data_IF_051146668455
#
_entry.id   IF_051146668455
#
_cell.length_a   1.000
_cell.length_b   1.000
_cell.length_c   1.000
_cell.angle_alpha   90.00
_cell.angle_beta   90.00
_cell.angle_gamma   90.00
#
_symmetry.space_group_name_H-M   'P 1'
#
loop_
_entity.id
_entity.type
_entity.pdbx_description
1 polymer ?
#
# COMPACT_ATOMS: atom_id res chain seq x y z
N UNK A 1 -28.38 27.24 16.56
CA UNK A 1 -29.86 26.27 17.06
C UNK A 1 -30.21 24.86 16.83
N UNK A 2 -30.34 24.21 18.07
CA UNK A 2 -29.76 23.07 17.75
C UNK A 2 -30.65 22.06 16.69
N UNK A 3 -30.51 22.11 15.54
CA UNK A 3 -30.52 21.23 14.69
C UNK A 3 -31.48 19.79 15.13
N UNK A 4 -30.71 19.12 16.02
CA UNK A 4 -30.89 18.11 16.10
C UNK A 4 -32.16 17.76 17.37
N UNK A 5 -32.01 19.09 18.37
CA UNK A 5 -33.70 19.01 18.83
C UNK A 5 -34.98 19.58 18.63
N UNK A 6 -34.61 20.72 17.36
CA UNK A 6 -35.59 20.57 16.37
C UNK A 6 -36.72 19.67 15.75
N UNK A 7 -35.62 18.85 15.27
CA UNK A 7 -36.17 17.14 14.79
C UNK A 7 -36.49 16.63 15.91
N UNK A 8 -35.99 16.14 17.00
CA UNK A 8 -36.42 15.12 18.08
C UNK A 8 -37.55 15.73 18.63
N UNK A 9 -38.25 17.26 18.94
CA UNK A 9 -38.77 17.79 18.99
C UNK A 9 -40.15 17.33 18.24
N UNK A 10 -40.32 16.69 17.10
CA UNK A 10 -41.24 16.14 16.06
C UNK A 10 -41.56 14.92 16.00
N UNK A 11 -40.54 14.57 16.78
CA UNK A 11 -40.82 12.99 17.59
C UNK A 11 -41.36 12.85 18.65
N UNK A 12 -40.95 13.38 19.76
CA UNK A 12 -41.86 13.85 21.23
C UNK A 12 -41.28 14.84 21.92
N UNK A 13 -42.36 15.66 22.64
CA UNK A 13 -41.60 16.72 23.80
C UNK A 13 -40.95 16.43 24.64
N UNK A 14 -41.03 14.91 25.44
CA UNK A 14 -40.94 14.41 26.91
C UNK A 14 -39.47 13.74 26.47
N UNK A 15 -38.20 14.76 26.33
CA UNK A 15 -37.40 14.08 25.89
C UNK A 15 -36.39 13.27 27.06
N UNK A 16 -36.66 13.35 28.42
CA UNK A 16 -36.20 12.74 29.40
C UNK A 16 -36.88 11.13 29.60
N UNK A 17 -38.25 10.96 29.13
CA UNK A 17 -38.78 9.45 29.00
C UNK A 17 -38.00 8.40 28.27
N UNK A 18 -37.38 7.05 28.51
CA UNK A 18 -37.38 6.14 27.91
C UNK A 18 -38.58 5.50 26.29
N UNK A 19 -37.78 5.68 25.25
CA UNK A 19 -38.15 5.55 24.25
C UNK A 19 -37.94 4.10 23.49
N UNK A 20 -38.29 2.85 22.75
CA UNK A 20 -37.73 1.73 22.47
C UNK A 20 -36.63 2.24 21.22
N UNK A 21 -35.62 1.69 20.92
CA UNK A 21 -34.68 1.91 20.10
C UNK A 21 -35.06 1.73 18.54
N UNK A 22 -36.03 0.72 18.26
CA UNK A 22 -37.08 0.74 17.19
C UNK A 22 -37.94 1.79 16.86
N UNK A 23 -38.46 2.44 17.57
CA UNK A 23 -38.52 3.09 17.45
C UNK A 23 -38.41 4.79 17.19
N UNK A 24 -37.46 4.96 17.94
CA UNK A 24 -36.12 5.94 17.57
C UNK A 24 -36.27 5.49 15.61
N UNK A 25 -35.49 4.46 15.59
CA UNK A 25 -34.99 3.66 14.37
C UNK A 25 -35.76 4.34 13.18
N UNK A 26 -37.20 4.08 13.46
CA UNK A 26 -38.24 4.40 12.49
C UNK A 26 -38.65 5.90 12.35
N UNK A 27 -38.30 6.39 13.29
CA UNK A 27 -38.41 7.96 13.12
C UNK A 27 -37.26 8.47 12.43
N UNK A 28 -35.77 8.31 12.63
CA UNK A 28 -34.74 8.76 11.82
C UNK A 28 -35.05 8.37 10.28
N UNK A 29 -35.59 6.68 10.35
CA UNK A 29 -35.87 6.87 8.74
C UNK A 29 -36.64 7.53 8.27
N UNK A 30 -37.62 7.64 9.13
CA UNK A 30 -38.89 8.54 8.00
C UNK A 30 -38.61 9.85 7.72
N UNK A 31 -37.16 10.16 8.62
CA UNK A 31 -36.53 11.59 8.11
C UNK A 31 -35.73 11.67 6.95
N UNK A 32 -35.03 10.56 6.50
CA UNK A 32 -34.22 10.52 5.79
C UNK A 32 -34.67 10.12 4.03
N UNK A 33 -34.22 10.82 3.16
CA UNK A 33 -34.51 11.24 1.63
C UNK A 33 -34.96 9.77 1.37
N UNK A 34 -34.55 8.87 1.86
CA UNK A 34 -34.65 7.43 1.33
C UNK A 34 -35.39 6.53 1.86
N UNK A 35 -36.54 7.36 2.95
CA UNK A 35 -36.49 6.22 4.12
C UNK A 35 -35.41 5.40 4.89
N UNK A 36 -34.36 5.43 4.85
CA UNK A 36 -33.25 4.96 5.67
C UNK A 36 -31.80 5.23 6.11
N UNK A 37 -32.44 5.60 7.34
CA UNK A 37 -30.87 5.20 8.05
C UNK A 37 -30.06 4.07 8.25
N UNK A 38 -28.62 4.89 7.91
CA UNK A 38 -27.55 3.58 8.22
C UNK A 38 -27.52 3.07 9.66
N UNK A 39 -27.82 1.91 9.45
CA UNK A 39 -27.75 0.93 10.48
C UNK A 39 -26.62 0.76 11.56
N UNK A 40 -25.20 0.70 10.63
CA UNK A 40 -24.04 0.51 11.03
C UNK A 40 -23.60 1.68 12.20
N UNK A 41 -23.85 3.59 11.26
CA UNK A 41 -23.59 4.62 11.94
C UNK A 41 -24.85 4.65 13.38
N UNK A 42 -26.14 4.01 13.06
CA UNK A 42 -27.07 4.17 14.01
C UNK A 42 -26.35 2.71 15.41
N UNK A 43 -25.97 2.18 15.37
CA UNK A 43 -25.63 1.01 15.81
C UNK A 43 -24.51 1.62 16.84
N UNK A 44 -23.06 2.53 15.75
CA UNK A 44 -22.04 2.80 16.53
C UNK A 44 -22.84 4.09 17.49
N UNK A 45 -23.68 5.11 17.09
CA UNK A 45 -24.35 5.93 17.88
C UNK A 45 -24.82 5.37 19.25
N UNK A 46 -25.41 4.42 19.41
CA UNK A 46 -26.34 3.52 20.35
C UNK A 46 -25.29 3.07 21.28
N UNK A 47 -24.07 2.40 20.63
CA UNK A 47 -22.87 1.90 21.68
C UNK A 47 -22.16 2.93 22.47
N UNK A 48 -22.41 4.09 22.07
CA UNK A 48 -22.04 5.75 23.00
C UNK A 48 -22.69 6.15 24.39
N UNK A 49 -23.94 5.25 24.32
CA UNK A 49 -24.87 5.25 24.98
C UNK A 49 -25.26 4.12 26.36
N UNK A 50 -24.69 4.69 27.58
CA UNK A 50 -24.45 3.30 28.60
C UNK A 50 -25.89 2.68 28.58
N UNK A 51 -26.43 1.54 28.79
CA UNK A 51 -27.21 0.34 28.88
C UNK A 51 -28.12 0.68 27.66
N UNK A 52 -28.11 1.34 27.09
CA UNK A 52 -29.13 1.24 25.77
C UNK A 52 -29.34 -0.03 25.47
N UNK A 53 -28.52 -0.55 24.52
CA UNK A 53 -28.38 -2.21 23.70
C UNK A 53 -28.78 -3.28 25.21
N UNK A 54 -28.57 -2.87 26.05
CA UNK A 54 -29.07 -4.53 27.31
C UNK A 54 -30.75 -3.86 27.49
N UNK A 55 -30.86 -2.45 27.45
CA UNK A 55 -32.31 -2.14 27.76
C UNK A 55 -33.03 -1.73 26.44
N UNK A 56 -32.61 -1.74 25.72
CA UNK A 56 -33.21 -1.93 24.09
C UNK A 56 -33.63 -0.39 24.26
N UNK A 57 -33.37 0.53 25.02
CA UNK A 57 -34.31 2.22 24.85
C UNK A 57 -33.31 2.86 25.19
N UNK A 58 -33.30 4.38 24.99
CA UNK A 58 -32.60 5.43 25.31
C UNK A 58 -33.42 6.52 25.45
N UNK A 59 -32.74 7.63 25.96
CA UNK A 59 -33.30 9.09 25.61
C UNK A 59 -33.56 9.47 24.92
N UNK A 60 -34.42 10.97 24.81
CA UNK A 60 -34.08 11.52 23.15
C UNK A 60 -32.63 12.61 23.61
N UNK A 61 -32.74 12.90 25.00
CA UNK A 61 -31.65 13.72 25.60
C UNK A 61 -29.92 12.85 25.18
N UNK A 62 -30.04 11.61 25.65
CA UNK A 62 -28.83 10.81 25.62
C UNK A 62 -28.29 10.73 24.06
N UNK A 63 -29.57 10.49 23.37
CA UNK A 63 -29.24 10.23 21.71
C UNK A 63 -28.36 11.80 20.90
N UNK A 64 -29.12 12.85 21.61
CA UNK A 64 -28.73 13.88 20.74
C UNK A 64 -27.40 14.36 21.28
N UNK A 65 -26.83 13.82 22.48
CA UNK A 65 -25.68 14.54 22.99
C UNK A 65 -24.39 13.52 22.22
N UNK A 66 -24.88 12.30 22.35
CA UNK A 66 -24.25 11.70 21.29
C UNK A 66 -24.10 11.88 19.82
N UNK A 67 -25.25 12.57 18.63
CA UNK A 67 -25.02 12.93 17.72
C UNK A 67 -24.35 14.38 17.97
N UNK A 68 -24.57 14.91 19.10
CA UNK A 68 -23.54 16.23 18.65
C UNK A 68 -22.29 16.02 18.95
N UNK A 69 -21.60 15.00 20.14
CA UNK A 69 -20.41 14.30 19.72
C UNK A 69 -19.46 13.80 19.04
N UNK A 70 -20.74 13.15 18.37
CA UNK A 70 -20.00 12.30 17.51
C UNK A 70 -19.60 13.75 15.78
N UNK A 71 -20.76 14.15 15.95
CA UNK A 71 -20.66 15.31 14.92
C UNK A 71 -19.10 16.71 15.40
N UNK A 72 -18.99 16.94 16.35
CA UNK A 72 -17.93 17.47 17.19
C UNK A 72 -16.68 16.64 16.86
N UNK A 73 -16.58 15.29 16.92
CA UNK A 73 -15.07 14.29 16.92
C UNK A 73 -15.08 14.64 15.35
N UNK A 74 -15.72 14.55 14.15
CA UNK A 74 -15.72 14.25 13.13
C UNK A 74 -14.85 15.29 12.82
N UNK A 75 -16.19 16.78 12.93
CA UNK A 75 -15.43 17.86 12.63
C UNK A 75 -13.68 18.59 13.02
N UNK A 76 -13.46 17.82 14.30
CA UNK A 76 -12.04 17.88 14.79
C UNK A 76 -11.24 17.44 14.38
N UNK A 77 -11.67 15.94 13.55
CA UNK A 77 -10.85 15.48 13.16
C UNK A 77 -10.41 15.85 11.19
N UNK A 78 -11.66 16.38 10.68
CA UNK A 78 -11.19 17.12 9.35
C UNK A 78 -10.43 18.19 9.64
N UNK A 79 -10.64 18.89 10.82
CA UNK A 79 -9.90 20.45 11.13
C UNK A 79 -8.72 19.65 11.07
N UNK A 80 -8.23 19.14 11.83
CA UNK A 80 -6.95 18.46 12.01
C UNK A 80 -6.32 17.88 10.74
N UNK A 81 -6.55 17.26 10.14
CA UNK A 81 -6.49 16.85 8.95
C UNK A 81 -6.12 18.10 7.77
N UNK A 82 -6.97 19.02 7.94
CA UNK A 82 -7.00 20.01 6.96
C UNK A 82 -5.12 20.79 7.40
N UNK A 83 -5.60 21.23 8.55
CA UNK A 83 -3.96 21.80 9.76
C UNK A 83 -3.00 21.24 9.10
N UNK A 84 -2.76 19.77 8.88
CA UNK A 84 -1.63 18.67 8.37
C UNK A 84 -1.46 19.39 6.89
N UNK A 85 -2.38 18.71 5.86
CA UNK A 85 -2.49 19.72 4.67
C UNK A 85 -2.03 20.70 4.36
N UNK A 86 -2.27 21.91 4.89
CA UNK A 86 -1.90 22.99 5.27
C UNK A 86 -0.43 23.57 5.35
N UNK A 87 0.29 22.46 6.07
CA UNK A 87 1.51 22.75 6.49
C UNK A 87 2.47 21.94 5.51
N UNK A 88 1.86 20.76 4.97
CA UNK A 88 2.67 20.37 4.15
C UNK A 88 2.74 20.75 2.93
N UNK A 89 2.08 21.47 2.56
CA UNK A 89 1.81 22.35 1.33
C UNK A 89 2.54 23.57 1.45
N UNK A 90 3.25 24.42 2.89
CA UNK A 90 4.29 25.06 2.63
C UNK A 90 5.17 24.59 2.51
N UNK A 91 5.55 23.03 3.28
CA UNK A 91 6.74 22.23 2.82
C UNK A 91 6.94 22.19 1.49
N UNK A 92 6.21 21.99 0.70
CA UNK A 92 5.92 21.54 -0.63
C UNK A 92 6.43 22.99 -0.90
N UNK A 93 6.01 23.86 -1.10
CA UNK A 93 6.44 25.30 -1.98
C UNK A 93 7.94 25.49 -1.45
N UNK A 94 8.49 25.88 -0.22
CA UNK A 94 9.47 25.72 0.80
C UNK A 94 10.77 25.03 -0.08
N UNK A 95 10.24 23.42 -0.75
CA UNK A 95 10.88 22.54 -1.17
C UNK A 95 11.39 23.20 -3.24
N UNK A 96 10.05 23.44 -3.17
CA UNK A 96 10.36 23.97 -4.90
C UNK A 96 10.75 25.21 -4.98
N UNK A 97 10.76 26.37 -4.04
CA UNK A 97 11.60 27.26 -4.08
C UNK A 97 12.90 27.01 -3.63
N UNK A 98 13.39 26.20 -3.42
CA UNK A 98 15.20 26.00 -2.70
C UNK A 98 15.32 24.87 -4.31
N UNK A 99 14.58 24.42 -4.71
CA UNK A 99 14.97 23.56 -6.09
C UNK A 99 15.34 24.87 -7.19
N UNK A 100 14.19 25.86 -7.63
CA UNK A 100 14.68 26.81 -8.62
C UNK A 100 15.82 28.10 -7.87
N UNK A 101 15.95 28.43 -7.26
CA UNK A 101 17.31 28.50 -6.69
C UNK A 101 18.23 28.05 -7.18
N UNK A 102 18.24 26.13 -6.33
CA UNK A 102 19.16 25.59 -7.08
C UNK A 102 19.74 25.76 -8.55
N UNK A 103 18.93 25.79 -9.05
CA UNK A 103 18.62 26.20 -11.19
C UNK A 103 19.31 27.18 -11.27
N UNK A 104 18.95 28.29 -10.48
CA UNK A 104 20.43 29.52 -10.98
C UNK A 104 21.30 29.90 -10.81
N UNK A 105 21.89 28.68 -9.57
CA UNK A 105 23.65 29.21 -9.19
C UNK A 105 23.67 27.76 -9.80
N UNK A 106 24.85 27.68 -10.70
CA UNK A 106 25.61 26.65 -11.36
C UNK A 106 26.76 26.25 -10.54
N UNK A 107 26.46 26.01 -9.56
CA UNK A 107 27.79 25.66 -8.76
C UNK A 107 27.69 24.56 -7.88
N UNK A 108 27.93 22.94 -9.20
CA UNK A 108 28.66 22.05 -8.57
C UNK A 108 27.61 21.31 -6.72
N UNK A 109 26.76 20.08 -7.69
CA UNK A 109 26.63 19.16 -7.02
C UNK A 109 27.33 18.15 -7.05
N UNK A 110 28.18 18.37 -5.67
CA UNK A 110 28.97 17.45 -5.44
C UNK A 110 28.34 16.26 -4.52
N UNK A 111 28.12 15.53 -4.65
CA UNK A 111 27.84 13.84 -4.14
C UNK A 111 28.44 13.92 -2.94
N UNK A 112 27.34 14.09 -1.48
CA UNK A 112 27.97 14.24 -0.09
C UNK A 112 27.32 12.99 0.65
N UNK A 113 28.06 12.33 1.42
CA UNK A 113 27.81 10.80 2.54
C UNK A 113 27.81 11.57 3.76
N UNK A 114 26.73 11.61 4.33
CA UNK A 114 26.94 12.01 5.69
C UNK A 114 27.42 10.81 6.40
N UNK A 115 28.05 9.82 7.52
CA UNK A 115 28.06 9.46 7.98
C UNK A 115 27.97 9.98 9.94
N UNK A 116 26.78 9.04 10.89
CA UNK A 116 27.19 9.47 12.23
C UNK A 116 27.18 8.05 12.78
N UNK A 117 28.34 8.10 13.76
CA UNK A 117 28.47 7.32 15.23
C UNK A 117 28.06 7.01 16.11
N UNK A 118 27.03 6.24 16.29
CA UNK A 118 26.26 6.81 17.56
C UNK A 118 27.21 5.91 18.89
N UNK A 119 27.20 4.59 18.76
CA UNK A 119 27.50 3.54 19.87
C UNK A 119 27.54 2.16 19.04
N UNK A 120 28.19 0.95 20.33
CA UNK A 120 28.45 -0.16 19.74
C UNK A 120 28.48 -0.95 20.77
N UNK A 121 27.58 -2.50 20.55
CA UNK A 121 27.58 -3.21 21.25
C UNK A 121 28.71 -4.33 21.24
N UNK A 122 29.63 -4.31 22.12
CA UNK A 122 31.08 -5.31 22.21
C UNK A 122 31.03 -6.13 23.82
N UNK A 123 30.55 -7.37 23.08
CA UNK A 123 30.54 -8.68 23.56
C UNK A 123 31.48 -9.20 24.22
N UNK A 124 33.17 -8.71 23.36
CA UNK A 124 34.27 -9.44 24.47
C UNK A 124 34.97 -8.55 25.63
N UNK A 125 35.60 -9.16 26.38
CA UNK A 125 36.11 -8.72 27.54
C UNK A 125 37.19 -7.78 27.17
N UNK A 126 37.36 -7.11 28.10
CA UNK A 126 38.79 -6.42 28.35
C UNK A 126 38.82 -4.80 29.18
N UNK A 127 39.71 -3.65 28.92
CA UNK A 127 39.97 -2.45 29.29
C UNK A 127 40.43 -1.66 28.45
N UNK A 128 40.43 -2.00 27.28
CA UNK A 128 40.88 -0.89 26.56
C UNK A 128 40.25 0.35 25.72
N UNK A 129 40.24 0.99 25.34
CA UNK A 129 39.81 2.17 24.73
C UNK A 129 39.31 1.66 23.77
N UNK A 130 38.23 2.28 22.52
CA UNK A 130 38.00 1.86 21.81
C UNK A 130 38.01 3.32 20.65
N UNK A 131 37.94 3.10 19.58
CA UNK A 131 38.29 4.34 18.29
C UNK A 131 37.24 2.90 17.00
N UNK A 132 36.32 4.26 16.02
CA UNK A 132 36.28 3.84 14.90
C UNK A 132 36.98 4.43 13.82
N UNK A 133 37.78 3.83 13.12
CA UNK A 133 38.45 4.42 12.10
C UNK A 133 37.09 4.25 10.68
N UNK A 134 36.83 5.32 9.75
CA UNK A 134 36.04 5.76 8.73
C UNK A 134 36.77 5.24 7.64
N UNK A 135 37.21 4.60 6.73
CA UNK A 135 37.78 4.81 5.44
C UNK A 135 36.83 4.97 4.43
N UNK A 136 37.08 5.78 3.55
CA UNK A 136 35.95 6.31 2.21
C UNK A 136 36.94 6.62 1.33
N UNK A 137 37.18 5.84 -0.07
CA UNK A 137 38.14 6.13 -0.72
C UNK A 137 39.33 6.90 -0.56
N UNK A 138 39.87 8.06 -0.87
CA UNK A 138 41.55 7.94 0.12
C UNK A 138 41.46 8.75 1.42
N UNK A 139 40.01 8.92 2.05
CA UNK A 139 40.33 9.49 2.88
C UNK A 139 39.90 8.40 4.25
N UNK A 140 40.57 8.77 5.16
CA UNK A 140 40.51 8.16 6.32
C UNK A 140 40.19 9.12 7.80
N UNK A 141 39.19 8.71 8.33
CA UNK A 141 38.98 9.68 9.84
C UNK A 141 38.50 8.43 10.83
N UNK A 142 38.96 9.07 11.87
CA UNK A 142 38.87 8.38 13.04
C UNK A 142 37.70 9.46 14.27
N UNK A 143 36.92 8.42 14.56
CA UNK A 143 36.73 9.26 16.56
C UNK A 143 37.16 9.15 17.63
N UNK A 144 36.63 9.30 18.37
CA UNK A 144 37.31 9.92 19.63
C UNK A 144 37.82 8.62 20.16
N UNK A 145 38.07 8.64 21.03
CA UNK A 145 38.50 7.11 22.13
C UNK A 145 37.75 7.33 23.29
N UNK A 146 37.04 5.71 23.41
CA UNK A 146 36.22 5.79 24.30
C UNK A 146 36.77 5.03 24.96
N UNK A 147 35.65 4.69 26.46
CA UNK A 147 35.39 3.14 27.21
C UNK A 147 34.83 2.22 26.26
N UNK A 148 35.56 1.09 26.23
CA UNK A 148 34.76 -0.09 25.88
C UNK A 148 33.64 -0.95 26.38
N UNK A 149 33.14 -0.30 27.46
CA UNK A 149 32.50 -0.63 28.30
C UNK A 149 31.07 0.83 27.77
N UNK A 150 29.84 0.11 26.88
CA UNK A 150 28.97 0.87 26.23
C UNK A 150 29.45 2.13 25.73
N UNK A 151 30.29 1.93 24.48
CA UNK A 151 31.24 3.06 23.72
C UNK A 151 29.90 3.94 23.05
N UNK A 152 29.94 5.04 23.66
CA UNK A 152 29.62 6.24 22.16
C UNK A 152 30.46 7.43 22.05
N UNK A 153 29.79 7.53 20.80
CA UNK A 153 30.78 8.20 20.23
C UNK A 153 29.62 9.85 19.53
N UNK A 154 28.29 9.78 19.22
CA UNK A 154 27.55 10.63 18.73
C UNK A 154 28.35 11.47 17.41
N UNK A 155 29.60 10.95 17.00
CA UNK A 155 29.85 11.91 15.87
C UNK A 155 29.52 11.78 14.54
N UNK A 156 29.91 13.00 13.68
CA UNK A 156 29.29 12.91 12.45
C UNK A 156 30.57 13.49 11.64
N UNK A 157 30.64 12.74 10.48
CA UNK A 157 31.33 12.66 9.48
C UNK A 157 30.68 13.39 8.04
N UNK A 158 31.48 13.68 7.04
CA UNK A 158 30.95 14.44 5.54
C UNK A 158 32.12 14.08 4.77
N UNK A 159 31.55 13.03 3.57
CA UNK A 159 32.66 12.41 2.82
C UNK A 159 32.26 13.16 1.59
N UNK A 160 32.97 13.75 0.56
CA UNK A 160 32.70 13.86 -1.12
C UNK A 160 33.32 12.18 -1.76
N UNK A 161 31.84 11.64 -2.35
CA UNK A 161 32.12 10.57 -2.52
C UNK A 161 31.44 10.50 -4.45
N UNK A 162 32.14 9.28 -5.11
CA UNK A 162 30.96 9.58 -6.45
C UNK A 162 31.03 8.11 -6.29
N UNK A 163 29.91 7.88 -7.23
CA UNK A 163 29.43 6.79 -7.46
C UNK A 163 29.75 5.53 -7.78
N UNK A 164 29.89 4.55 -6.98
CA UNK A 164 30.72 3.68 -6.93
C UNK A 164 31.65 3.30 -6.26
N UNK A 165 31.17 3.79 -4.49
CA UNK A 165 31.91 3.58 -3.65
C UNK A 165 31.45 2.36 -2.18
N UNK A 166 32.80 1.83 -1.74
CA UNK A 166 32.63 1.16 -0.57
C UNK A 166 33.01 1.70 0.82
N UNK A 167 32.46 2.18 1.80
CA UNK A 167 32.45 2.33 3.16
C UNK A 167 33.39 1.40 3.74
N UNK A 168 34.50 1.61 4.51
CA UNK A 168 35.01 0.58 5.46
C UNK A 168 35.08 1.29 6.69
N UNK A 169 34.69 0.27 7.84
CA UNK A 169 34.22 0.40 9.29
C UNK A 169 35.41 -0.37 10.41
N UNK A 170 36.39 0.04 10.94
CA UNK A 170 36.96 -0.32 11.20
C UNK A 170 37.71 -0.24 12.94
N UNK A 171 36.55 -1.10 13.96
CA UNK A 171 37.05 -1.14 15.61
C UNK A 171 38.41 -1.21 15.75
N UNK A 172 38.65 -0.50 16.21
CA UNK A 172 40.36 -0.12 16.80
C UNK A 172 40.09 -0.12 18.21
N UNK A 173 41.18 -1.60 19.05
CA UNK A 173 41.26 -1.64 20.17
C UNK A 173 42.06 -1.10 20.56
N UNK A 174 42.63 -0.56 21.76
CA UNK A 174 43.66 0.04 21.89
C UNK A 174 44.67 -1.80 22.80
N UNK A 175 44.00 -2.42 23.61
CA UNK A 175 44.54 -3.89 23.64
C UNK A 175 44.77 -4.48 22.85
N UNK A 176 43.95 -4.59 21.57
CA UNK A 176 44.11 -5.58 20.59
C UNK A 176 45.27 -4.76 19.33
N UNK A 177 45.12 -3.58 19.31
CA UNK A 177 46.57 -2.79 18.82
C UNK A 177 48.10 -3.39 19.05
N UNK A 178 47.89 -3.54 20.23
CA UNK A 178 49.41 -4.18 21.07
C UNK A 178 49.43 -5.76 20.32
N UNK A 179 48.45 -6.18 20.43
CA UNK A 179 48.53 -7.39 20.05
C UNK A 179 48.23 -8.11 18.28
N UNK A 180 48.55 -6.36 17.71
CA UNK A 180 48.27 -6.55 16.11
C UNK A 180 46.74 -7.32 15.49
N UNK A 181 45.65 -7.54 16.46
CA UNK A 181 44.39 -7.80 16.36
C UNK A 181 43.68 -5.88 15.89
N UNK A 182 42.40 -6.14 15.34
CA UNK A 182 41.54 -5.51 15.13
C UNK A 182 39.94 -5.99 15.94
N UNK A 183 39.63 -4.87 16.06
CA UNK A 183 37.91 -5.41 17.41
C UNK A 183 37.36 -5.71 16.18
N UNK A 184 37.28 -5.67 14.61
CA UNK A 184 36.58 -6.51 13.77
C UNK A 184 36.49 -5.05 12.97
N UNK A 185 36.15 -5.46 11.40
CA UNK A 185 35.87 -4.60 10.31
C UNK A 185 34.30 -4.94 9.68
N UNK A 186 33.89 -4.10 8.72
CA UNK A 186 32.75 -4.08 7.85
C UNK A 186 32.60 -3.22 7.08
N UNK A 187 31.97 -3.59 5.82
CA UNK A 187 32.16 -3.04 4.56
C UNK A 187 30.21 -2.78 4.31
N UNK A 188 30.38 -1.45 3.69
CA UNK A 188 28.88 -0.99 3.45
C UNK A 188 29.45 -0.10 1.96
N UNK A 189 28.25 -0.93 1.09
CA UNK A 189 28.39 -0.12 -0.17
C UNK A 189 27.46 0.99 -0.39
N UNK A 190 27.85 2.29 -0.71
CA UNK A 190 27.04 3.31 -0.85
C UNK A 190 25.52 3.14 -1.94
N UNK A 191 25.93 2.60 -2.23
CA UNK A 191 24.42 1.90 -3.19
C UNK A 191 23.59 1.96 -2.64
N UNK A 192 23.77 1.40 -1.37
CA UNK A 192 22.57 0.77 -0.46
C UNK A 192 21.58 1.60 -0.13
N UNK A 193 22.21 3.35 -0.08
CA UNK A 193 21.72 4.42 0.00
C UNK A 193 21.03 5.44 -1.17
N UNK A 194 20.39 4.56 -2.50
CA UNK A 194 20.72 5.36 -3.53
C UNK A 194 19.33 6.11 -3.48
N UNK A 195 18.21 5.52 -2.49
CA UNK A 195 17.07 6.39 -2.24
C UNK A 195 17.37 7.96 -1.42
N UNK A 196 18.95 8.33 -0.74
CA UNK A 196 19.33 9.55 -0.34
C UNK A 196 18.20 9.92 0.81
N UNK A 197 18.07 8.77 1.67
CA UNK A 197 17.38 8.91 3.01
C UNK A 197 17.97 8.57 3.84
N UNK A 198 18.08 9.29 5.02
CA UNK A 198 18.38 8.98 6.48
C UNK A 198 18.37 7.30 6.95
N UNK A 199 19.51 6.59 6.99
CA UNK A 199 19.09 5.12 7.58
C UNK A 199 19.99 5.05 8.78
N UNK A 200 18.70 4.47 9.98
CA UNK A 200 19.88 4.05 11.02
C UNK A 200 19.60 2.88 11.39
N UNK A 201 20.53 2.23 11.52
CA UNK A 201 20.85 0.39 11.66
C UNK A 201 22.36 0.02 12.27
N UNK A 202 22.26 -1.12 12.66
CA UNK A 202 23.03 -1.77 12.93
C UNK A 202 24.16 -2.80 12.09
N UNK A 203 25.52 -2.62 11.71
CA UNK A 203 25.86 -3.72 11.22
C UNK A 203 27.19 -4.54 12.19
N UNK A 204 26.80 -6.20 12.43
CA UNK A 204 27.94 -6.40 12.61
C UNK A 204 29.45 -6.41 11.74
N UNK A 205 30.27 -6.50 12.84
CA UNK A 205 31.46 -6.11 12.61
C UNK A 205 32.18 -7.68 12.20
N UNK A 206 32.81 -8.10 11.36
CA UNK A 206 33.39 -9.35 11.03
C UNK A 206 35.13 -8.89 11.13
N UNK A 207 35.65 -10.57 11.33
CA UNK A 207 37.29 -10.39 11.48
C UNK A 207 37.93 -10.59 10.05
N UNK A 208 39.11 -10.57 9.74
CA UNK A 208 40.59 -11.10 8.40
C UNK A 208 39.40 -12.40 7.62
N UNK A 209 39.01 -13.50 8.79
CA UNK A 209 38.43 -14.45 7.63
C UNK A 209 36.94 -14.31 7.52
N UNK A 210 36.38 -13.62 7.42
CA UNK A 210 35.03 -13.17 7.31
C UNK A 210 34.30 -13.70 8.19
N UNK A 211 34.43 -14.24 9.77
CA UNK A 211 33.66 -14.46 10.70
C UNK A 211 32.81 -13.79 11.39
N UNK A 212 31.80 -13.67 12.18
CA UNK A 212 31.20 -12.39 12.74
C UNK A 212 31.94 -12.16 14.16
N UNK A 213 32.28 -11.39 13.64
CA UNK A 213 32.85 -11.08 15.63
C UNK A 213 32.25 -10.83 16.42
N UNK A 214 31.95 -10.75 18.18
CA UNK A 214 30.79 -10.26 19.17
C UNK A 214 30.86 -9.13 19.47
N UNK A 215 30.73 -8.19 18.14
CA UNK A 215 30.99 -6.71 17.79
C UNK A 215 30.32 -6.18 17.33
N UNK A 216 29.02 -5.33 16.98
CA UNK A 216 28.38 -4.49 16.64
C UNK A 216 28.16 -2.85 16.58
N UNK A 217 28.23 -2.44 15.56
CA UNK A 217 28.43 -0.92 15.37
C UNK A 217 26.87 -0.10 15.11
N UNK A 218 26.39 0.57 15.52
CA UNK A 218 25.17 1.55 15.09
C UNK A 218 25.43 2.89 14.86
N UNK A 219 25.01 2.59 13.27
CA UNK A 219 25.13 3.98 12.47
C UNK A 219 23.81 4.72 11.79
N UNK A 220 24.09 6.08 11.81
CA UNK A 220 23.03 7.14 10.87
C UNK A 220 24.16 7.14 9.42
N UNK A 221 23.46 6.62 8.07
CA UNK A 221 24.09 7.39 7.11
C UNK A 221 23.05 7.72 6.63
N UNK A 222 23.45 8.65 5.60
CA UNK A 222 22.88 9.72 4.35
C UNK A 222 23.70 10.06 3.06
N UNK A 223 23.07 9.76 2.21
CA UNK A 223 24.21 9.83 0.70
C UNK A 223 23.17 11.08 -0.03
N UNK A 224 23.61 11.99 -0.07
CA UNK A 224 22.99 13.38 -1.16
C UNK A 224 24.11 13.07 -2.54
N UNK A 225 23.30 12.38 -3.40
CA UNK A 225 24.19 12.75 -4.99
C UNK A 225 23.33 13.71 -5.92
N UNK A 226 22.31 13.55 -5.47
CA UNK A 226 21.52 14.71 -6.24
C UNK A 226 20.56 15.61 -4.98
N UNK A 227 20.87 17.20 -4.54
CA UNK A 227 20.07 17.51 -3.74
C UNK A 227 19.08 17.93 -4.55
N UNK A 228 18.60 18.21 -5.97
CA UNK A 228 17.36 18.46 -6.71
C UNK A 228 16.46 16.70 -6.45
N UNK A 229 17.08 15.99 -6.69
CA UNK A 229 16.22 14.71 -6.28
C UNK A 229 15.88 14.11 -5.01
N UNK A 230 16.84 14.77 -4.08
CA UNK A 230 15.88 14.66 -2.88
C UNK A 230 15.17 15.30 -2.72
N UNK A 231 15.16 16.75 -2.73
CA UNK A 231 14.16 17.66 -2.74
C UNK A 231 12.78 17.10 -3.26
N UNK A 232 12.61 16.70 -4.69
CA UNK A 232 11.93 15.80 -5.58
C UNK A 232 11.33 14.84 -4.92
N UNK A 233 11.92 13.99 -4.07
CA UNK A 233 11.41 12.39 -2.91
C UNK A 233 10.89 13.16 -2.14
N UNK A 234 11.29 13.97 -1.37
CA UNK A 234 10.56 14.73 0.11
C UNK A 234 9.19 15.40 -0.47
N UNK A 235 9.22 15.92 -2.01
CA UNK A 235 7.68 16.58 -2.55
C UNK A 235 6.90 15.21 -2.30
N UNK A 236 7.21 14.59 -3.07
CA UNK A 236 6.57 13.05 -3.89
C UNK A 236 6.16 12.55 -2.36
N UNK A 237 6.91 12.47 -1.25
CA UNK A 237 6.34 11.56 -0.16
C UNK A 237 4.94 12.68 0.34
N UNK A 238 5.31 14.04 0.56
CA UNK A 238 4.13 15.31 1.46
C UNK A 238 3.00 15.22 0.08
N UNK A 239 3.41 14.41 -0.77
CA UNK A 239 2.07 14.48 -1.98
C UNK A 239 1.13 13.17 -1.79
N UNK A 240 2.19 12.71 -1.78
CA UNK A 240 1.58 10.65 -1.35
C UNK A 240 0.62 11.30 0.24
N UNK A 241 1.10 11.52 1.15
CA UNK A 241 0.61 12.14 2.25
C UNK A 241 -0.84 12.92 2.36
N UNK A 242 -0.53 13.74 1.59
CA UNK A 242 -1.59 15.01 1.38
C UNK A 242 -2.81 14.09 0.83
N UNK A 243 -2.80 13.11 -0.74
CA UNK A 243 -3.84 12.51 -1.10
C UNK A 243 -4.49 11.57 -0.34
N UNK A 244 -3.72 10.87 0.93
CA UNK A 244 -4.17 10.24 2.10
C UNK A 244 -4.86 10.81 3.22
N UNK A 245 -4.83 12.12 4.08
CA UNK A 245 -5.71 12.77 4.35
C UNK A 245 -6.81 13.18 3.59
N UNK A 246 -6.69 13.66 1.80
CA UNK A 246 -7.99 14.08 1.71
C UNK A 246 -8.56 12.83 1.39
N UNK A 247 -8.38 11.56 1.11
CA UNK A 247 -9.23 10.95 1.16
C UNK A 247 -9.86 10.33 2.72
N UNK A 248 -9.25 10.98 4.16
CA UNK A 248 -9.24 10.88 4.87
C UNK A 248 -10.53 12.11 5.50
N UNK A 249 -10.03 13.02 4.96
CA UNK A 249 -11.35 14.29 5.60
C UNK A 249 -12.70 13.68 4.20
N UNK A 250 -12.62 12.93 2.84
CA UNK A 250 -13.65 12.59 2.44
C UNK A 250 -14.47 11.76 3.25
N UNK A 251 -13.63 10.20 3.40
CA UNK A 251 -14.54 9.74 4.86
C UNK A 251 -15.33 10.21 5.97
N UNK A 252 -14.52 11.14 6.58
CA UNK A 252 -15.18 11.63 7.36
C UNK A 252 -16.54 12.55 7.46
N UNK A 253 -16.17 13.40 5.66
CA UNK A 253 -17.62 14.11 5.45
C UNK A 253 -18.43 12.94 5.16
N UNK A 254 -18.47 11.74 4.47
CA UNK A 254 -19.38 11.30 3.89
C UNK A 254 -20.31 11.35 5.70
N UNK A 255 -19.05 10.24 6.21
CA UNK A 255 -20.23 9.99 7.64
C UNK A 255 -20.95 10.76 8.16
N UNK A 256 -20.21 12.48 8.77
CA UNK A 256 -20.87 13.24 9.40
C UNK A 256 -22.56 13.60 8.13
N UNK A 257 -22.17 13.04 6.86
CA UNK A 257 -23.43 13.55 6.16
C UNK A 257 -24.75 12.54 6.50
N UNK A 258 -24.56 11.50 6.53
CA UNK A 258 -24.82 10.01 7.41
C UNK A 258 -25.81 10.85 8.06
N UNK A 259 -24.69 11.40 9.58
CA UNK A 259 -25.50 11.58 10.83
C UNK A 259 -26.28 13.10 10.54
N UNK A 260 -26.20 13.70 10.13
CA UNK A 260 -26.78 15.00 9.55
C UNK A 260 -28.03 14.76 8.48
N UNK A 261 -28.38 13.56 8.18
CA UNK A 261 -29.05 13.26 6.96
C UNK A 261 -30.38 13.14 7.24
N UNK A 262 -30.77 12.88 8.93
CA UNK A 262 -31.82 13.14 8.98
C UNK A 262 -32.24 14.45 9.54
N UNK A 263 -31.48 15.09 9.81
CA UNK A 263 -31.55 16.73 10.28
C UNK A 263 -31.28 17.72 8.89
N UNK A 264 -31.24 17.65 7.98
CA UNK A 264 -31.23 18.44 7.10
C UNK A 264 -32.81 18.47 6.61
N UNK A 265 -33.18 19.70 7.14
CA UNK A 265 -34.02 20.64 6.52
C UNK A 265 -33.99 20.45 5.24
N UNK A 266 -35.31 20.25 4.35
CA UNK A 266 -34.96 19.46 3.52
C UNK A 266 -35.38 21.29 2.82
N UNK A 267 -34.34 22.12 2.47
CA UNK A 267 -34.29 23.03 1.38
C UNK A 267 -34.08 22.61 0.17
N UNK A 268 -35.28 22.55 -0.61
CA UNK A 268 -35.56 22.41 -2.06
C UNK A 268 -34.08 23.21 -2.42
N UNK A 269 -32.95 23.02 -2.83
CA UNK A 269 -31.97 23.32 -3.30
C UNK A 269 -32.36 23.04 -4.69
N UNK A 270 -32.65 23.89 -6.39
CA UNK A 270 -32.42 23.80 -7.10
C UNK A 270 -30.87 23.42 -7.40
N UNK A 271 -30.47 22.35 -7.84
CA UNK A 271 -28.84 21.95 -8.44
C UNK A 271 -28.64 23.10 -9.31
N UNK A 272 -27.79 23.64 -8.54
CA UNK A 272 -26.66 24.29 -9.04
C UNK A 272 -25.69 24.65 -7.90
N UNK A 273 -25.32 23.51 -7.55
CA UNK A 273 -23.71 23.43 -7.16
C UNK A 273 -23.10 22.88 -8.11
N UNK A 274 -22.41 23.78 -8.68
CA UNK A 274 -21.49 24.32 -10.15
C UNK A 274 -19.90 24.19 -9.30
N UNK A 275 -19.90 23.14 -9.00
CA UNK A 275 -18.04 23.38 -8.22
C UNK A 275 -17.92 23.95 -9.29
N UNK A 276 -17.30 25.29 -8.56
CA UNK A 276 -16.33 26.61 -8.83
C UNK A 276 -14.55 26.07 -8.28
N UNK A 277 -14.81 25.27 -9.30
CA UNK A 277 -13.20 24.99 -9.92
C UNK A 277 -12.21 26.30 -9.86
N UNK A 278 -12.03 27.02 -8.82
CA UNK A 278 -10.71 27.53 -8.76
C UNK A 278 -9.58 27.86 -9.63
N UNK A 279 -9.41 28.25 -11.05
CA UNK A 279 -8.72 28.06 -12.05
C UNK A 279 -7.94 29.79 -11.54
N UNK A 280 -6.68 29.35 -10.86
CA UNK A 280 -5.39 30.68 -11.11
C UNK A 280 -4.10 30.11 -11.62
N UNK A 281 -4.48 29.58 -13.23
CA UNK A 281 -3.17 29.99 -13.73
C UNK A 281 -3.15 31.39 -13.94
N UNK A 282 -1.29 31.64 -14.11
CA UNK A 282 -0.95 31.46 -15.48
C UNK A 282 0.29 30.91 -15.77
N UNK A 283 0.46 30.53 -17.12
CA UNK A 283 1.52 29.98 -17.92
C UNK A 283 2.30 29.05 -17.73
N UNK A 284 2.35 27.26 -18.12
CA UNK A 284 3.02 27.04 -19.15
C UNK A 284 2.09 26.18 -20.33
N UNK A 285 3.04 26.23 -20.86
CA UNK A 285 1.93 25.45 -22.64
C UNK A 285 1.86 24.47 -22.69
N UNK A 286 0.97 24.08 -23.18
CA UNK A 286 0.95 22.81 -24.24
C UNK A 286 1.68 21.90 -24.15
N UNK A 287 1.01 20.56 -23.64
CA UNK A 287 1.00 19.25 -23.94
C UNK A 287 -0.43 18.25 -23.91
N UNK A 288 -1.37 18.45 -24.49
CA UNK A 288 -2.53 17.65 -24.50
C UNK A 288 -1.69 16.38 -24.65
N UNK A 289 -2.21 15.14 -23.06
CA UNK A 289 -2.33 14.41 -23.53
C UNK A 289 -3.70 14.03 -22.80
N UNK A 290 -4.42 13.17 -23.41
CA UNK A 290 -5.54 12.54 -23.28
C UNK A 290 -5.67 12.20 -21.69
N UNK A 291 -6.17 12.66 -20.82
CA UNK A 291 -6.90 12.47 -19.15
C UNK A 291 -7.78 11.23 -19.80
N UNK A 292 -7.00 9.90 -19.58
CA UNK A 292 -8.02 8.38 -19.38
C UNK A 292 -9.11 8.90 -18.63
N UNK A 293 -10.34 8.33 -19.04
CA UNK A 293 -11.94 8.45 -18.46
C UNK A 293 -11.46 8.03 -16.98
N UNK A 294 -11.92 8.88 -16.23
CA UNK A 294 -12.05 8.83 -14.79
C UNK A 294 -13.01 7.76 -14.51
N UNK A 295 -12.21 6.20 -14.35
CA UNK A 295 -13.83 5.49 -14.23
C UNK A 295 -14.05 5.30 -12.47
N UNK A 296 -15.34 5.68 -12.16
CA UNK A 296 -15.85 6.06 -10.60
C UNK A 296 -15.01 4.44 -9.79
N UNK A 297 -14.67 5.24 -8.67
CA UNK A 297 -14.53 3.70 -7.81
C UNK A 297 -15.63 2.80 -7.73
N UNK A 298 -16.53 2.84 -7.41
CA UNK A 298 -18.25 2.30 -7.74
C UNK A 298 -18.30 1.34 -8.84
N UNK A 299 -17.49 1.38 -9.63
CA UNK A 299 -17.59 0.77 -10.85
C UNK A 299 -16.77 -0.79 -10.73
N UNK A 300 -15.17 -0.44 -10.38
CA UNK A 300 -14.17 -1.50 -9.93
C UNK A 300 -14.59 -2.29 -8.41
N UNK A 301 -15.37 -1.84 -7.85
CA UNK A 301 -15.89 -2.81 -6.92
C UNK A 301 -16.92 -3.57 -7.42
N UNK A 302 -17.83 -3.18 -8.41
CA UNK A 302 -19.03 -3.95 -9.06
C UNK A 302 -18.41 -5.27 -9.82
N UNK A 303 -17.15 -4.38 -10.76
CA UNK A 303 -16.22 -6.05 -10.98
C UNK A 303 -15.34 -6.81 -10.26
N UNK A 304 -14.80 -5.91 -8.93
CA UNK A 304 -14.41 -7.05 -8.17
C UNK A 304 -15.80 -8.15 -7.32
N UNK A 305 -16.86 -7.56 -7.37
CA UNK A 305 -17.84 -8.07 -6.97
C UNK A 305 -18.12 -9.84 -8.01
N UNK A 306 -18.38 -9.18 -9.49
CA UNK A 306 -18.60 -10.18 -10.75
C UNK A 306 -17.54 -11.11 -10.52
N UNK A 307 -16.23 -10.89 -10.92
CA UNK A 307 -15.07 -11.32 -10.36
C UNK A 307 -15.41 -12.73 -9.14
N UNK A 308 -15.46 -12.19 -8.10
CA UNK A 308 -15.33 -13.17 -6.71
C UNK A 308 -16.87 -14.07 -7.54
N UNK A 309 -17.74 -13.87 -7.81
CA UNK A 309 -19.10 -14.58 -8.41
C UNK A 309 -18.65 -15.62 -9.31
N UNK A 310 -17.70 -15.33 -10.48
CA UNK A 310 -17.55 -16.32 -11.69
C UNK A 310 -15.57 -17.23 -11.20
N UNK A 311 -15.18 -16.87 -9.96
CA UNK A 311 -14.45 -17.64 -9.25
C UNK A 311 -15.61 -18.76 -8.22
N UNK A 312 -16.55 -18.71 -7.73
CA UNK A 312 -17.36 -19.50 -7.04
C UNK A 312 -18.14 -20.65 -8.06
N UNK A 313 -18.41 -19.74 -9.13
CA UNK A 313 -18.60 -20.81 -10.46
C UNK A 313 -17.75 -21.30 -11.01
N UNK A 314 -16.70 -20.92 -11.07
CA UNK A 314 -15.37 -21.90 -11.26
C UNK A 314 -15.01 -23.09 -10.05
N UNK A 315 -15.28 -22.61 -8.69
CA UNK A 315 -14.63 -23.73 -7.35
C UNK A 315 -15.82 -24.70 -7.93
N UNK A 316 -17.28 -24.86 -8.27
CA UNK A 316 -18.39 -25.45 -8.44
C UNK A 316 -18.45 -26.78 -9.85
N UNK A 317 -17.21 -25.73 -10.64
CA UNK A 317 -17.27 -26.54 -12.00
C UNK A 317 -16.41 -27.57 -11.60
N UNK A 318 -14.76 -27.03 -10.79
CA UNK A 318 -13.56 -27.17 -10.42
C UNK A 318 -13.81 -28.82 -9.23
N UNK A 319 -14.95 -28.71 -8.23
CA UNK A 319 -15.51 -29.81 -7.60
C UNK A 319 -16.21 -30.84 -7.97
N UNK A 320 -16.90 -30.68 -8.92
CA UNK A 320 -17.58 -31.83 -10.40
C UNK A 320 -16.94 -32.13 -10.95
N UNK A 321 -15.75 -31.61 -11.48
CA UNK A 321 -15.04 -32.54 -12.17
C UNK A 321 -13.90 -33.44 -11.26
N UNK A 322 -13.66 -32.52 -9.84
CA UNK A 322 -12.56 -33.52 -9.14
C UNK A 322 -12.96 -34.81 -8.81
N UNK A 323 -14.28 -35.32 -9.02
CA UNK A 323 -14.80 -36.31 -9.08
C UNK A 323 -14.39 -37.66 -9.93
N UNK A 324 -13.54 -37.15 -11.36
CA UNK A 324 -12.70 -38.26 -12.31
C UNK A 324 -11.97 -37.41 -12.60
N UNK A 325 -11.50 -36.39 -12.83
CA UNK A 325 -9.82 -35.81 -12.68
C UNK A 325 -9.43 -35.27 -11.60
N UNK A 326 -7.68 -34.80 -11.29
CA UNK A 326 -7.29 -34.51 -10.78
C UNK A 326 -6.62 -32.93 -10.77
N UNK A 327 -7.26 -32.04 -10.47
CA UNK A 327 -7.33 -30.86 -10.12
C UNK A 327 -6.89 -30.16 -9.39
N UNK A 328 -5.34 -30.76 -8.75
CA UNK A 328 -4.60 -29.98 -7.60
C UNK A 328 -4.37 -28.38 -8.04
N UNK A 329 -3.89 -28.21 -9.17
CA UNK A 329 -3.77 -26.88 -9.92
C UNK A 329 -4.67 -26.10 -9.57
N UNK A 330 -5.93 -26.38 -9.86
CA UNK A 330 -6.90 -25.29 -10.47
C UNK A 330 -7.38 -25.53 -8.51
N UNK A 331 -7.43 -25.94 -7.94
CA UNK A 331 -7.53 -26.02 -6.43
C UNK A 331 -6.56 -25.13 -5.62
N UNK A 332 -5.45 -25.02 -6.22
CA UNK A 332 -4.42 -24.21 -6.14
C UNK A 332 -4.64 -22.64 -6.26
N UNK A 333 -5.17 -22.51 -7.41
CA UNK A 333 -5.72 -21.65 -8.30
C UNK A 333 -6.18 -20.52 -7.31
N UNK A 334 -7.77 -21.07 -7.07
CA UNK A 334 -8.95 -20.82 -6.23
C UNK A 334 -8.61 -20.71 -4.64
N UNK A 335 -7.73 -21.44 -3.97
CA UNK A 335 -7.65 -20.98 -2.89
C UNK A 335 -6.28 -19.62 -2.86
N UNK A 336 -5.58 -19.48 -4.10
CA UNK A 336 -4.75 -18.31 -4.19
C UNK A 336 -5.91 -17.11 -4.32
N UNK A 337 -6.48 -17.23 -4.93
CA UNK A 337 -8.04 -16.16 -5.05
C UNK A 337 -8.78 -15.97 -3.98
N UNK A 338 -9.51 -17.06 -3.55
CA UNK A 338 -10.13 -16.63 -2.01
C UNK A 338 -9.12 -15.81 -1.39
N UNK A 339 -7.54 -16.53 -1.01
CA UNK A 339 -6.68 -15.32 0.26
C UNK A 339 -6.80 -14.13 -0.42
N UNK A 340 -6.78 -13.57 -1.55
CA UNK A 340 -6.74 -11.92 -2.44
C UNK A 340 -8.08 -11.28 -1.99
N UNK A 341 -8.96 -12.08 -2.43
CA UNK A 341 -10.13 -11.49 -1.48
C UNK A 341 -10.35 -11.31 0.04
N UNK A 342 -9.71 -12.34 0.89
CA UNK A 342 -9.91 -12.30 2.53
C UNK A 342 -9.23 -11.25 2.87
N UNK A 343 -7.97 -10.81 2.49
CA UNK A 343 -6.95 -10.00 2.70
C UNK A 343 -7.22 -8.37 2.92
N UNK A 344 -8.12 -8.03 2.41
CA UNK A 344 -8.62 -6.67 2.10
C UNK A 344 -8.28 -5.74 1.06
N UNK A 345 -8.67 -5.92 0.34
CA UNK A 345 -8.22 -5.54 -1.63
C UNK A 345 -7.40 -4.13 -1.75
N UNK A 346 -7.02 -3.26 -1.20
CA UNK A 346 -6.41 -1.63 -0.22
C UNK A 346 -4.88 -2.42 -0.37
N UNK A 347 -4.38 -3.36 -0.24
CA UNK A 347 -2.76 -3.55 0.14
C UNK A 347 -2.66 -4.74 -1.15
N UNK A 348 -1.98 -3.96 -2.27
CA UNK A 348 -1.15 -4.91 -3.50
C UNK A 348 -1.34 -5.20 -4.13
N UNK A 349 -3.16 -4.30 -5.28
CA UNK A 349 -3.81 -5.15 -5.98
C UNK A 349 -3.37 -5.64 -7.02
N UNK A 350 -2.05 -4.79 -8.06
CA UNK A 350 -1.98 -5.59 -9.38
C UNK A 350 -1.42 -6.21 -9.61
N UNK A 351 0.21 -6.86 -8.52
CA UNK A 351 0.91 -7.56 -8.54
C UNK A 351 0.13 -9.05 -8.48
N UNK A 352 -1.13 -9.17 -7.63
CA UNK A 352 -1.44 -10.41 -7.45
C UNK A 352 -2.32 -10.90 -8.41
N UNK A 353 -3.09 -9.48 -9.15
CA UNK A 353 -3.98 -10.02 -10.02
C UNK A 353 -3.14 -10.51 -11.37
N UNK A 354 -1.82 -10.10 -11.56
CA UNK A 354 -0.74 -10.54 -12.85
C UNK A 354 -0.58 -12.02 -12.08
N UNK A 355 -0.08 -12.45 -11.04
CA UNK A 355 -0.04 -13.92 -10.70
C UNK A 355 -0.82 -14.62 -10.59
N UNK A 356 -2.67 -14.24 -10.42
CA UNK A 356 -3.69 -14.79 -10.88
C UNK A 356 -3.61 -15.14 -12.11
N UNK A 357 -3.54 -14.26 -13.53
CA UNK A 357 -3.41 -14.12 -14.61
C UNK A 357 -2.49 -15.54 -15.26
N UNK A 358 -1.35 -15.56 -14.52
CA UNK A 358 -0.07 -16.47 -15.43
C UNK A 358 -0.49 -17.44 -15.19
N UNK A 359 -1.24 -17.67 -13.73
CA UNK A 359 -2.08 -18.65 -13.06
C UNK A 359 -2.95 -19.81 -13.62
N UNK A 360 -3.86 -18.85 -13.90
CA UNK A 360 -4.94 -19.04 -14.58
C UNK A 360 -4.71 -19.66 -15.89
N UNK A 361 -3.58 -18.78 -16.86
CA UNK A 361 -3.03 -19.40 -17.79
C UNK A 361 -2.41 -20.59 -18.06
N UNK A 362 -1.62 -20.74 -17.18
CA UNK A 362 -1.05 -22.25 -17.16
C UNK A 362 -1.94 -23.42 -16.86
N UNK A 363 -3.29 -23.11 -15.96
CA UNK A 363 -4.34 -23.98 -15.99
C UNK A 363 -5.34 -24.08 -17.35
N UNK A 364 -5.43 -23.50 -18.04
CA UNK A 364 -5.95 -22.81 -19.11
C UNK A 364 -4.92 -24.11 -20.05
N UNK A 365 -4.04 -24.31 -20.19
CA UNK A 365 -3.00 -24.67 -20.93
C UNK A 365 -3.13 -26.64 -20.86
N UNK A 366 -2.40 -26.57 -18.91
CA UNK A 366 -3.16 -27.67 -18.89
C UNK A 366 -4.28 -28.68 -18.77
N UNK A 367 -5.35 -27.95 -19.39
CA UNK A 367 -6.90 -28.66 -19.84
C UNK A 367 -6.95 -28.21 -20.78
N UNK A 368 -6.11 -27.57 -21.98
CA UNK A 368 -5.84 -27.76 -23.41
C UNK A 368 -5.35 -29.10 -23.80
N UNK A 369 -4.18 -29.41 -23.14
CA UNK A 369 -3.50 -30.43 -23.26
C UNK A 369 -4.33 -31.33 -22.81
N UNK A 370 -4.56 -31.80 -21.74
CA UNK A 370 -5.76 -33.08 -21.42
C UNK A 370 -6.75 -33.03 -22.22
N UNK A 371 -7.81 -32.13 -22.46
CA UNK A 371 -8.38 -32.10 -23.70
C UNK A 371 -8.23 -32.79 -25.11
N UNK A 372 -6.92 -32.56 -25.37
CA UNK A 372 -6.49 -32.83 -26.62
C UNK A 372 -5.86 -34.28 -26.48
N UNK A 373 -5.74 -35.04 -25.46
CA UNK A 373 -5.02 -36.57 -24.81
C UNK A 373 -6.40 -37.17 -24.90
N UNK A 374 -7.15 -36.67 -24.01
CA UNK A 374 -8.56 -37.46 -24.20
C UNK A 374 -9.97 -37.51 -24.48
N UNK A 375 -10.01 -36.25 -25.63
CA UNK A 375 -11.36 -35.81 -26.10
C UNK A 375 -11.49 -37.08 -27.37
N UNK A 376 -10.26 -37.48 -28.16
CA UNK A 376 -10.12 -38.15 -29.39
C UNK A 376 -11.09 -39.47 -29.07
N UNK A 377 -10.81 -40.33 -28.05
CA UNK A 377 -11.55 -41.49 -28.25
C UNK A 377 -13.04 -41.36 -27.48
N UNK A 378 -13.69 -40.23 -26.99
CA UNK A 378 -14.90 -40.51 -26.62
C UNK A 378 -15.71 -39.48 -27.32
N UNK A 379 -15.03 -38.53 -28.46
CA UNK A 379 -16.00 -37.83 -28.88
C UNK A 379 -16.62 -38.37 -30.50
N UNK A 380 -16.33 -39.80 -30.17
CA UNK A 380 -16.51 -40.65 -31.51
C UNK A 380 -17.90 -41.22 -31.14
N UNK A 381 -18.33 -41.98 -32.36
CA UNK A 381 -19.55 -43.50 -32.29
C UNK A 381 -18.91 -43.95 -31.05
N UNK A 382 -19.61 -44.68 -30.23
CA UNK A 382 -19.24 -45.40 -29.16
C UNK A 382 -18.59 -46.33 -29.54
N UNK A 383 -17.23 -47.21 -28.94
CA UNK A 383 -16.35 -47.79 -29.56
C UNK A 383 -17.06 -49.09 -29.21
N UNK A 384 -16.87 -50.16 -29.23
CA UNK A 384 -17.66 -51.82 -28.98
C UNK A 384 -16.96 -52.08 -27.73
N UNK A 385 -15.91 -51.84 -27.63
CA UNK A 385 -14.84 -52.30 -26.84
C UNK A 385 -14.96 -51.86 -24.91
N UNK A 386 -15.50 -50.89 -25.01
CA UNK A 386 -15.90 -50.32 -23.12
C UNK A 386 -17.08 -50.81 -22.87
N UNK A 387 -17.43 -50.24 -21.76
CA UNK A 387 -18.81 -51.13 -20.78
C UNK A 387 -19.48 -49.60 -21.38
N UNK A 388 -20.52 -49.66 -21.42
CA UNK A 388 -21.71 -48.37 -21.86
C UNK A 388 -21.80 -47.43 -20.68
N UNK A 389 -21.98 -47.77 -19.24
CA UNK A 389 -21.60 -47.06 -18.10
C UNK A 389 -20.03 -46.49 -17.92
N UNK A 390 -18.82 -46.79 -18.52
CA UNK A 390 -17.86 -46.38 -18.42
C UNK A 390 -17.32 -45.35 -19.56
N UNK A 391 -18.27 -45.61 -21.03
CA UNK A 391 -18.19 -44.74 -21.78
C UNK A 391 -18.93 -43.41 -21.58
N UNK A 392 -20.56 -43.80 -20.92
CA UNK A 392 -21.09 -42.75 -20.91
C UNK A 392 -20.35 -41.76 -19.45
N UNK A 393 -19.76 -42.06 -18.30
CA UNK A 393 -18.98 -41.23 -17.58
C UNK A 393 -18.08 -40.48 -18.31
N UNK A 394 -17.11 -41.38 -18.98
CA UNK A 394 -15.88 -40.48 -20.04
C UNK A 394 -16.47 -39.24 -21.02
N UNK A 395 -17.53 -40.01 -21.14
CA UNK A 395 -18.25 -38.78 -22.14
C UNK A 395 -18.61 -37.35 -21.22
N UNK A 396 -19.38 -37.83 -20.32
CA UNK A 396 -19.82 -36.63 -19.38
C UNK A 396 -18.85 -35.97 -19.03
N UNK A 397 -17.58 -36.60 -18.99
CA UNK A 397 -16.07 -36.14 -17.49
C UNK A 397 -15.81 -35.07 -19.11
N UNK A 398 -15.56 -35.22 -20.41
CA UNK A 398 -15.17 -34.35 -21.48
C UNK A 398 -15.87 -33.25 -21.86
N UNK A 399 -17.37 -33.58 -21.34
CA UNK A 399 -18.25 -32.42 -21.48
C UNK A 399 -18.26 -31.20 -20.67
N UNK A 400 -18.02 -31.85 -19.25
CA UNK A 400 -18.01 -31.08 -18.11
C UNK A 400 -15.93 -30.46 -18.33
N UNK A 401 -15.43 -30.86 -18.55
CA UNK A 401 -13.88 -30.16 -18.53
C UNK A 401 -13.84 -29.10 -19.58
N UNK A 402 -14.93 -29.34 -21.36
CA UNK A 402 -15.05 -28.51 -22.15
C UNK A 402 -15.50 -27.29 -21.20
N UNK A 403 -16.90 -27.59 -20.41
CA UNK A 403 -17.34 -26.35 -19.55
C UNK A 403 -16.51 -25.67 -18.57
N UNK A 404 -15.65 -26.33 -17.72
CA UNK A 404 -14.35 -25.23 -16.80
C UNK A 404 -13.50 -24.92 -17.46
N UNK A 405 -13.32 -25.64 -18.75
CA UNK A 405 -12.11 -24.57 -19.40
C UNK A 405 -12.83 -23.29 -20.01
N UNK A 406 -14.16 -23.48 -20.86
CA UNK A 406 -15.34 -22.41 -21.12
C UNK A 406 -15.01 -21.43 -19.95
N UNK A 407 -15.80 -21.58 -18.25
CA UNK A 407 -15.39 -20.85 -17.69
C UNK A 407 -14.26 -20.06 -17.28
N UNK A 408 -12.82 -20.78 -16.97
CA UNK A 408 -11.89 -20.39 -16.77
C UNK A 408 -11.86 -19.09 -17.90
N UNK A 409 -11.69 -19.53 -19.07
CA UNK A 409 -11.47 -18.04 -20.20
C UNK A 409 -12.15 -16.77 -19.81
N UNK A 410 -13.48 -16.97 -19.31
CA UNK A 410 -14.35 -15.91 -19.00
C UNK A 410 -13.30 -15.28 -18.04
N UNK A 411 -13.02 -16.49 -16.99
CA UNK A 411 -12.59 -15.73 -15.80
C UNK A 411 -10.99 -14.82 -15.88
N UNK A 412 -10.45 -15.63 -17.01
CA UNK A 412 -8.95 -14.73 -17.19
C UNK A 412 -9.11 -13.68 -17.94
N UNK A 413 -10.25 -13.92 -19.10
CA UNK A 413 -11.06 -12.25 -19.70
C UNK A 413 -11.56 -11.35 -18.67
N UNK A 414 -12.09 -11.51 -17.64
CA UNK A 414 -12.88 -10.60 -16.76
C UNK A 414 -11.53 -9.86 -15.50
N UNK A 415 -10.32 -10.93 -15.62
CA UNK A 415 -9.33 -10.48 -14.57
C UNK A 415 -8.01 -9.74 -15.60
N UNK A 416 -8.37 -9.67 -17.12
CA UNK A 416 -7.48 -9.42 -18.34
C UNK A 416 -8.49 -7.37 -18.09
N UNK A 417 -9.52 -7.58 -17.89
CA UNK A 417 -10.71 -6.25 -17.86
C UNK A 417 -9.89 -5.41 -16.85
N UNK A 418 -9.96 -6.22 -15.82
CA UNK A 418 -9.79 -5.60 -13.89
C UNK A 418 -8.41 -4.92 -14.18
N UNK A 419 -7.19 -5.69 -14.67
CA UNK A 419 -6.06 -5.52 -15.05
C UNK A 419 -5.90 -3.96 -15.84
N UNK A 420 -6.55 -3.76 -16.84
CA UNK A 420 -6.45 -2.91 -17.90
C UNK A 420 -7.11 -1.78 -16.97
N UNK A 421 -8.25 -1.99 -16.80
CA UNK A 421 -9.06 -0.65 -16.09
C UNK A 421 -8.91 -0.16 -14.82
N UNK A 422 -7.72 -0.93 -14.30
CA UNK A 422 -6.84 -0.08 -12.75
C UNK A 422 -5.97 0.81 -13.52
N UNK A 423 -6.38 2.07 -12.56
CA UNK A 423 -6.47 3.96 -13.09
C UNK A 423 -4.44 3.84 -13.06
N UNK A 424 -3.82 2.85 -11.86
CA UNK A 424 -2.39 3.00 -11.08
C UNK A 424 -1.60 2.19 -11.62
N UNK A 425 -1.45 2.14 -12.91
CA UNK A 425 -0.17 0.85 -13.59
C UNK A 425 1.01 1.28 -13.24
N UNK A 426 1.68 2.71 -12.86
CA UNK A 426 3.02 3.02 -13.05
C UNK A 426 3.34 3.36 -11.36
N UNK A 427 2.45 3.96 -10.72
CA UNK A 427 2.86 4.27 -9.01
C UNK A 427 3.56 2.89 -8.54
N UNK A 428 3.20 1.57 -8.72
CA UNK A 428 3.79 0.49 -7.63
C UNK A 428 4.78 0.37 -7.53
N UNK A 429 5.89 0.16 -6.91
CA UNK A 429 7.20 -0.30 -6.76
C UNK A 429 7.41 -1.72 -7.19
N UNK A 430 6.33 -2.58 -7.09
CA UNK A 430 6.30 -4.01 -7.43
C UNK A 430 6.36 -4.07 -9.42
N UNK A 431 5.63 -3.03 -9.54
CA UNK A 431 5.50 -3.26 -11.06
C UNK A 431 6.59 -3.03 -11.63
N UNK A 432 7.84 -2.39 -11.35
CA UNK A 432 8.75 -1.72 -11.80
C UNK A 432 9.79 -3.32 -11.66
N UNK A 433 9.89 -3.81 -10.48
CA UNK A 433 10.59 -4.77 -9.98
C UNK A 433 9.72 -5.84 -10.99
N UNK A 434 8.93 -6.08 -11.26
CA UNK A 434 8.04 -7.37 -12.10
C UNK A 434 8.62 -6.85 -13.58
N UNK A 435 8.73 -5.38 -14.35
CA UNK A 435 8.87 -5.42 -15.36
C UNK A 435 10.36 -5.48 -15.96
N UNK A 436 10.88 -5.31 -14.59
CA UNK A 436 12.71 -5.78 -14.50
C UNK A 436 13.08 -7.25 -14.72
N UNK A 437 12.18 -8.16 -13.82
CA UNK A 437 12.32 -9.41 -14.41
C UNK A 437 11.80 -10.36 -15.37
N UNK A 438 10.30 -9.86 -15.46
CA UNK A 438 9.73 -10.34 -16.95
C UNK A 438 8.89 -9.59 -17.71
N UNK A 439 9.34 -8.34 -17.59
CA UNK A 439 8.84 -7.16 -18.78
C UNK A 439 9.98 -7.59 -20.07
N UNK A 440 9.16 -7.69 -21.25
CA UNK A 440 10.00 -7.54 -22.78
C UNK A 440 10.82 -6.29 -22.44
N UNK A 441 11.90 -6.75 -22.57
CA UNK A 441 13.03 -5.43 -22.95
C UNK A 441 12.54 -4.80 -24.45
N UNK A 442 11.69 -4.19 -24.63
CA UNK A 442 11.54 -3.14 -25.47
C UNK A 442 13.00 -2.67 -26.13
N UNK A 443 13.71 -3.42 -27.10
CA UNK A 443 14.93 -3.58 -27.83
C UNK A 443 14.85 -1.85 -28.69
N UNK A 444 14.08 -1.50 -28.32
CA UNK A 444 14.05 -0.07 -29.32
C UNK A 444 14.35 1.46 -27.78
N UNK A 445 15.84 1.19 -27.30
CA UNK A 445 16.52 2.17 -26.76
C UNK A 445 18.13 1.51 -26.67
N UNK A 446 18.58 1.10 -27.70
CA UNK A 446 20.15 1.34 -27.83
C UNK A 446 20.83 2.90 -28.70
N UNK A 447 20.58 4.35 -27.56
CA UNK A 447 21.96 4.79 -28.34
C UNK A 447 23.07 4.72 -26.85
N UNK A 448 24.01 4.11 -27.18
CA UNK A 448 25.02 4.79 -28.00
C UNK A 448 25.33 5.95 -26.80
N UNK A 449 26.59 5.76 -26.03
CA UNK A 449 27.50 6.21 -25.35
C UNK A 449 28.77 5.38 -25.21
N UNK A 450 29.71 4.64 -26.03
CA UNK A 450 30.64 3.95 -26.13
C UNK A 450 31.57 4.96 -26.23
N UNK A 451 32.39 5.70 -25.53
CA UNK A 451 33.92 6.35 -25.99
C UNK A 451 34.16 7.11 -24.83
N UNK A 452 35.38 6.99 -23.90
CA UNK A 452 36.72 7.26 -24.48
C UNK A 452 37.64 6.32 -23.16
N UNK A 453 38.94 5.94 -23.99
CA UNK A 453 39.94 5.26 -23.31
C UNK A 453 40.23 6.14 -22.47
#
# INVERSE_FOLDING_TARGET
MNQFQDVFNEFSQLHNQKYNLSEILSFLDSKCANNYFDRDVYQQLIDQIPQAQIQQQCTINQLINVFKKAQDVLNDKISKCQEIIDQKNIEIRAYNDKIRQSQTNSINSSSKLNVEILDAEILYQGNGQLQVSLECMSSVVYTQLTKRQKPVWNETFDFNVNEQTVMKFILLDTELQQKRGNGGVAYIDINTFGDQMLHDFTVNLTDETNQIVRAKLHLKIQWIYSKNKYLQDLINENMIQINQLEQEINDHIVDLDIINSPFKQTIKFQNNLTISTYQTQPNQQQQQQQSPLLISENQIDRLVQISLLLIILYLVFGLLNSMYRTLNFDFLVLFYCFLFYQKNYKLQSLLHIKIIMVMLGVALLMDIIWLAIYSTPYLGEFNANYDHLEYGLQKYQIILSWLLLFVKIIVLIFYVHIYATYPDKSTQVYDQQWNAIFGWKDIKQINVYRNYN
#
